data_IF_336323882167
#
_entry.id   IF_336323882167
#
_cell.length_a   1.000
_cell.length_b   1.000
_cell.length_c   1.000
_cell.angle_alpha   90.00
_cell.angle_beta   90.00
_cell.angle_gamma   90.00
#
_symmetry.space_group_name_H-M   'P 1'
#
loop_
_entity.id
_entity.type
_entity.pdbx_description
1 polymer ?
#
# COMPACT_ATOMS: atom_id res chain seq x y z
N UNK A 1 14.56 6.65 26.04
CA UNK A 1 13.43 5.94 24.85
C UNK A 1 13.73 5.28 23.96
N UNK A 2 13.71 4.50 24.03
CA UNK A 2 14.17 3.62 22.58
C UNK A 2 13.78 3.83 21.24
N UNK A 3 14.37 4.00 20.01
CA UNK A 3 13.65 4.25 18.61
C UNK A 3 12.52 3.14 18.57
N UNK A 4 12.74 2.30 19.17
CA UNK A 4 11.55 0.81 18.62
C UNK A 4 10.34 1.38 19.26
N UNK A 5 10.64 2.26 20.56
CA UNK A 5 9.06 2.40 21.29
C UNK A 5 8.73 3.65 21.03
N UNK A 6 9.32 4.49 20.28
CA UNK A 6 8.91 5.42 19.79
C UNK A 6 7.92 5.55 17.91
N UNK A 7 8.90 4.67 17.79
CA UNK A 7 8.05 4.10 16.25
C UNK A 7 6.51 3.64 16.90
N UNK A 8 6.23 2.80 17.91
CA UNK A 8 5.51 2.23 18.35
C UNK A 8 4.23 3.11 19.00
N UNK A 9 4.42 3.83 19.63
CA UNK A 9 3.71 4.86 19.57
C UNK A 9 3.23 5.95 18.44
N UNK A 10 4.04 6.58 18.02
CA UNK A 10 3.41 7.02 16.49
C UNK A 10 2.22 6.27 15.65
N UNK A 11 2.36 4.94 15.73
CA UNK A 11 1.70 3.69 15.09
C UNK A 11 0.49 3.70 16.06
N UNK A 12 0.53 3.58 16.86
CA UNK A 12 -0.91 3.54 17.72
C UNK A 12 -1.53 4.95 17.66
N UNK A 13 -0.81 5.96 18.08
CA UNK A 13 -1.69 7.08 17.84
C UNK A 13 -2.34 7.60 16.32
N UNK A 14 -1.72 7.07 15.32
CA UNK A 14 -1.96 7.25 14.02
C UNK A 14 -3.76 6.09 13.73
N UNK A 15 -3.18 4.76 14.42
CA UNK A 15 -4.29 4.16 14.37
C UNK A 15 -5.72 4.52 14.49
N UNK A 16 -4.95 4.75 16.11
CA UNK A 16 -6.26 5.57 17.12
C UNK A 16 -6.86 6.62 16.45
N UNK A 17 -6.38 7.32 15.42
CA UNK A 17 -6.47 8.47 15.15
C UNK A 17 -7.70 8.36 13.78
N UNK A 18 -7.27 7.59 13.29
CA UNK A 18 -8.08 7.19 11.90
C UNK A 18 -8.89 6.79 12.21
N UNK A 19 -9.66 5.73 13.05
CA UNK A 19 -10.58 5.35 13.82
C UNK A 19 -11.25 6.27 14.45
N UNK A 20 -11.08 6.69 15.17
CA UNK A 20 -11.42 8.19 15.77
C UNK A 20 -11.98 9.14 14.86
N UNK A 21 -11.66 9.30 13.59
CA UNK A 21 -11.70 10.44 12.45
C UNK A 21 -12.74 9.18 11.54
N UNK A 22 -13.01 8.38 11.79
CA UNK A 22 -14.08 7.60 10.81
C UNK A 22 -13.37 7.29 9.45
N UNK A 23 -12.09 7.22 9.21
CA UNK A 23 -11.19 7.22 7.80
C UNK A 23 -10.62 5.98 7.91
N UNK A 24 -10.63 5.07 8.81
CA UNK A 24 -10.21 3.89 8.41
C UNK A 24 -11.42 2.86 7.75
N UNK A 25 -10.82 1.89 6.81
CA UNK A 25 -11.45 0.81 5.97
C UNK A 25 -10.76 -0.04 6.26
N UNK A 26 -11.52 -1.07 5.68
CA UNK A 26 -11.79 -2.69 5.97
C UNK A 26 -10.42 -2.75 5.14
N UNK A 27 -9.48 -4.34 5.53
CA UNK A 27 -9.63 -4.66 6.65
C UNK A 27 -9.26 -4.52 7.80
N UNK A 28 -10.31 -4.42 9.35
CA UNK A 28 -10.32 -4.29 10.44
C UNK A 28 -9.59 -5.79 11.37
N UNK A 29 -9.21 -5.53 12.66
CA UNK A 29 -8.26 -3.93 13.38
C UNK A 29 -7.07 -3.70 12.44
N UNK A 30 -7.22 -3.08 12.62
CA UNK A 30 -6.05 -1.93 11.45
C UNK A 30 -4.67 -2.11 12.85
N UNK A 31 -5.18 -2.13 13.75
CA UNK A 31 -3.88 -2.12 14.83
C UNK A 31 -2.43 -3.40 14.26
N UNK A 32 -1.54 -3.14 14.40
CA UNK A 32 -0.52 -4.28 13.89
C UNK A 32 -0.36 -4.05 12.56
N UNK A 33 -0.77 -3.16 11.71
CA UNK A 33 -1.22 -3.61 10.38
C UNK A 33 -0.92 -2.45 9.29
N UNK A 34 -0.35 -2.62 8.12
CA UNK A 34 -0.87 -1.30 7.02
C UNK A 34 -2.29 -0.84 6.94
N UNK A 35 -2.65 0.44 7.81
CA UNK A 35 -4.34 0.68 7.82
C UNK A 35 -5.04 0.81 6.13
N UNK A 36 -5.69 0.19 5.93
CA UNK A 36 -6.38 0.97 4.42
C UNK A 36 -6.95 2.22 5.07
N UNK A 37 -7.52 2.82 4.40
CA UNK A 37 -8.06 4.25 4.71
C UNK A 37 -8.96 4.84 3.28
N UNK A 38 -10.14 5.68 3.82
CA UNK A 38 -11.09 6.46 3.13
C UNK A 38 -9.78 7.64 2.28
N UNK A 39 -10.63 7.41 0.60
CA UNK A 39 -8.93 7.97 0.00
C UNK A 39 -7.51 7.71 -0.41
N UNK A 40 -7.96 6.17 -0.20
CA UNK A 40 -6.65 5.32 -0.33
C UNK A 40 -6.94 5.08 -2.69
N UNK A 41 -8.03 5.30 -2.99
CA UNK A 41 -7.63 5.14 -4.39
C UNK A 41 -7.74 7.06 -5.19
N UNK A 42 -8.16 8.21 -4.84
CA UNK A 42 -7.40 9.26 -4.96
C UNK A 42 -5.89 9.03 -4.67
N UNK A 43 -5.67 8.79 -3.66
CA UNK A 43 -3.97 8.75 -3.53
C UNK A 43 -3.47 8.20 -4.44
N UNK A 44 -3.72 6.96 -4.62
CA UNK A 44 -3.12 6.32 -5.63
C UNK A 44 -3.61 6.59 -7.40
N UNK A 45 -4.48 7.75 -7.53
CA UNK A 45 -4.45 8.42 -8.70
C UNK A 45 -3.45 9.14 -8.42
N UNK A 46 -3.83 10.27 -7.81
CA UNK A 46 -1.96 11.14 -8.07
C UNK A 46 -0.52 10.07 -8.03
N UNK A 47 -0.28 8.97 -7.44
CA UNK A 47 0.55 8.33 -7.75
C UNK A 47 0.76 7.76 -9.51
N UNK A 48 -0.22 7.36 -10.00
CA UNK A 48 -0.91 7.23 -11.58
C UNK A 48 -0.28 8.60 -12.20
N UNK A 49 -0.50 9.74 -11.43
CA UNK A 49 -0.29 11.25 -12.61
C UNK A 49 1.70 11.65 -12.35
N UNK A 50 2.28 11.05 -11.63
CA UNK A 50 3.44 11.49 -11.60
C UNK A 50 4.08 10.86 -12.82
N UNK A 51 5.42 11.87 -13.32
CA UNK A 51 6.15 11.38 -14.30
C UNK A 51 7.67 10.21 -14.15
N UNK A 52 7.36 10.01 -12.84
CA UNK A 52 7.77 8.92 -12.42
C UNK A 52 7.18 7.52 -12.95
N UNK A 53 5.94 7.51 -12.70
CA UNK A 53 4.86 6.34 -13.12
C UNK A 53 5.19 6.02 -14.77
N UNK A 54 4.88 7.21 -15.00
CA UNK A 54 4.46 7.33 -16.75
C UNK A 54 5.45 6.96 -17.12
N UNK A 55 7.05 7.07 -16.91
CA UNK A 55 8.46 6.45 -17.29
C UNK A 55 8.75 5.04 -16.74
N UNK A 56 8.32 4.39 -15.45
CA UNK A 56 8.07 3.35 -14.87
C UNK A 56 8.01 2.09 -15.92
N UNK A 57 9.21 1.09 -15.80
CA UNK A 57 8.38 -0.46 -16.47
C UNK A 57 7.88 -1.20 -15.74
N UNK A 58 8.35 -1.08 -14.25
CA UNK A 58 8.38 -1.90 -13.00
C UNK A 58 7.70 -1.29 -11.92
N UNK A 59 7.21 -1.87 -11.52
CA UNK A 59 6.19 -1.27 -9.96
C UNK A 59 6.01 -2.25 -8.99
N UNK A 60 6.71 -1.60 -7.66
CA UNK A 60 6.80 -2.80 -6.35
C UNK A 60 5.37 -1.92 -6.10
N UNK A 61 4.69 -3.00 -5.79
CA UNK A 61 3.64 -2.46 -4.46
C UNK A 61 3.50 -3.57 -3.62
N UNK A 62 2.57 -2.90 -2.59
CA UNK A 62 2.66 -4.05 -1.38
C UNK A 62 0.88 -4.69 -1.50
N UNK A 63 1.33 -6.06 -1.25
CA UNK A 63 -0.13 -6.90 -0.65
C UNK A 63 -1.46 -6.01 -0.12
N UNK A 64 -0.85 -4.80 0.56
CA UNK A 64 -2.45 -4.57 1.34
C UNK A 64 -3.02 -3.36 0.87
N UNK A 65 -4.37 -3.37 1.06
CA UNK A 65 -5.56 -2.76 0.90
C UNK A 65 -5.18 -1.41 0.41
N UNK A 66 -4.57 -0.80 0.77
CA UNK A 66 -4.24 0.90 1.13
C UNK A 66 -3.42 0.86 -0.04
N UNK A 67 -3.01 -0.07 -1.16
CA UNK A 67 -2.26 -0.01 -2.55
C UNK A 67 -2.96 -0.96 -3.09
N UNK A 68 -4.14 -1.35 -3.23
CA UNK A 68 -4.64 -2.11 -4.05
C UNK A 68 -4.91 -1.37 -5.50
N UNK A 69 -5.91 -0.06 -5.76
CA UNK A 69 -5.53 0.52 -6.62
C UNK A 69 -4.28 0.76 -7.37
N UNK A 70 -3.06 1.16 -6.79
CA UNK A 70 -1.81 1.16 -7.10
C UNK A 70 -1.51 0.07 -7.85
N UNK A 71 -1.87 -1.76 -7.77
CA UNK A 71 -1.12 -2.68 -8.32
C UNK A 71 -2.86 -2.80 -9.71
N UNK A 72 -3.95 -2.45 -9.26
CA UNK A 72 -4.80 -2.38 -10.44
C UNK A 72 -4.28 -1.45 -11.81
N UNK A 73 -3.95 0.33 -11.41
CA UNK A 73 -3.23 0.75 -12.34
C UNK A 73 -2.21 0.51 -12.87
N UNK A 74 -0.98 -0.49 -11.97
CA UNK A 74 0.26 -1.20 -12.47
C UNK A 74 -0.28 -1.81 -13.76
N UNK A 75 -1.07 -3.00 -13.50
CA UNK A 75 -1.79 -3.81 -14.49
C UNK A 75 -2.16 -3.34 -15.68
N UNK A 76 -3.17 -2.03 -15.11
CA UNK A 76 -4.07 -1.52 -16.51
C UNK A 76 -2.96 -0.86 -17.73
N UNK A 77 -1.96 -0.20 -17.25
CA UNK A 77 -1.47 0.70 -17.83
C UNK A 77 -0.17 -0.36 -18.02
N UNK A 78 0.18 -1.53 -18.49
CA UNK A 78 0.79 -2.58 -19.25
C UNK A 78 2.15 -2.59 -18.19
N UNK A 79 2.55 -2.71 -17.19
CA UNK A 79 3.63 -2.52 -16.38
C UNK A 79 3.21 -3.40 -15.43
N UNK A 80 5.14 -3.94 -15.41
CA UNK A 80 5.20 -5.42 -14.77
C UNK A 80 5.08 -5.13 -13.25
N UNK A 81 4.06 -5.72 -12.37
CA UNK A 81 3.94 -5.53 -10.95
C UNK A 81 5.07 -6.41 -10.33
N UNK A 82 5.65 -6.18 -9.55
CA UNK A 82 6.70 -6.74 -7.93
C UNK A 82 5.51 -6.60 -6.64
N UNK A 83 5.49 -7.89 -6.08
CA UNK A 83 4.72 -7.96 -5.41
C UNK A 83 5.36 -8.92 -3.99
N UNK A 84 5.59 -8.56 -2.99
CA UNK A 84 6.01 -9.37 -1.58
C UNK A 84 5.12 -10.37 -1.62
N UNK A 85 5.47 -11.60 -1.57
CA UNK A 85 4.66 -12.68 -0.74
C UNK A 85 3.88 -12.32 0.49
N UNK A 86 2.69 -13.47 1.18
CA UNK A 86 2.58 -13.13 2.49
C UNK A 86 3.74 -13.62 3.15
N UNK A 87 4.07 -12.70 4.27
CA UNK A 87 5.08 -12.78 5.13
C UNK A 87 6.41 -13.19 3.93
N UNK A 88 6.59 -12.62 2.90
CA UNK A 88 7.98 -12.86 2.26
C UNK A 88 8.41 -14.52 2.32
N UNK A 89 7.05 -15.28 2.70
CA UNK A 89 8.11 -17.07 2.72
C UNK A 89 8.49 -17.15 1.05
N UNK A 90 7.83 -16.52 -0.14
CA UNK A 90 8.39 -16.79 -1.15
C UNK A 90 8.87 -16.32 -2.07
N UNK A 91 9.62 -15.21 -1.27
CA UNK A 91 10.18 -13.76 -1.90
C UNK A 91 9.25 -13.11 -2.51
N UNK A 92 9.20 -12.76 -3.97
CA UNK A 92 8.28 -11.80 -4.64
C UNK A 92 8.06 -12.24 -5.79
N UNK A 93 7.05 -12.26 -5.86
CA UNK A 93 5.84 -12.39 -7.35
C UNK A 93 5.85 -11.26 -8.16
N UNK A 94 6.08 -11.63 -9.70
CA UNK A 94 6.53 -10.67 -10.34
C UNK A 94 4.56 -11.21 -11.76
N UNK A 95 4.03 -10.20 -11.73
CA UNK A 95 3.07 -10.21 -12.53
C UNK A 95 3.42 -9.55 -13.87
N UNK A 96 3.32 -10.23 -14.79
CA UNK A 96 3.04 -9.35 -16.22
C UNK A 96 2.17 -9.20 -17.08
N UNK A 97 1.74 -8.16 -17.12
CA UNK A 97 0.14 -8.07 -17.79
C UNK A 97 0.13 -8.59 -19.68
N UNK A 98 0.99 -8.42 -20.37
CA UNK A 98 1.28 -8.81 -21.52
C UNK A 98 1.49 -10.28 -21.50
N UNK A 99 1.68 -11.28 -20.50
CA UNK A 99 2.05 -12.69 -21.30
C UNK A 99 0.72 -13.34 -21.02
#
# INVERSE_FOLDING_TARGET
MNVKEEKQKIRERIWKLLEAKGVARFPFPIEGRIPNFEGSEIAAKRVRELGEWRRAKVILANPDHAQKKVREFALRDGKILLMASPRLRSGYILINPKM
#
